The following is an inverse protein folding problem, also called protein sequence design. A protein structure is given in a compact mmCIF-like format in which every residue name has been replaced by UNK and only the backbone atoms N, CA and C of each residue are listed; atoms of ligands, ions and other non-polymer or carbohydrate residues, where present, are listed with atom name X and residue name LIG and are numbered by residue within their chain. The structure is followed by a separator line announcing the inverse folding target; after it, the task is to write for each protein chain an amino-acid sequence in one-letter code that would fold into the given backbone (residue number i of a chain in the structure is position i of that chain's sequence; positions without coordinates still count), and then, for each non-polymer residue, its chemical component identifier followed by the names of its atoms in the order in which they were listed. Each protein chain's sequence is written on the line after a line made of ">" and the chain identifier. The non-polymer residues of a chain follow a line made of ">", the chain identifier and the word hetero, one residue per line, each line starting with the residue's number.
data_IF_371424830433
#
_entry.id   IF_371424830433
#
_cell.length_a   1.000
_cell.length_b   1.000
_cell.length_c   1.000
_cell.angle_alpha   90.00
_cell.angle_beta   90.00
_cell.angle_gamma   90.00
#
_symmetry.space_group_name_H-M   'P 1'
#
loop_
_entity.id
_entity.type
_entity.pdbx_description
1 polymer ?
#
# COMPACT_ATOMS: atom_id res chain seq x y z
N UNK A 1 15.98 0.58 -9.35
CA UNK A 1 16.64 1.27 -10.40
C UNK A 1 16.76 0.03 -11.09
N UNK A 2 16.13 0.91 -12.42
CA UNK A 2 16.24 -0.39 -14.03
C UNK A 2 17.56 -0.86 -13.17
N UNK A 3 17.74 -1.90 -14.33
CA UNK A 3 19.17 -2.78 -15.00
C UNK A 3 19.46 -1.94 -15.95
N UNK A 4 20.96 -1.84 -15.68
CA UNK A 4 21.62 -1.20 -16.83
C UNK A 4 22.01 0.36 -16.32
N UNK A 5 20.73 0.84 -15.30
CA UNK A 5 21.13 2.46 -14.87
C UNK A 5 22.55 2.82 -14.14
N UNK A 6 22.96 3.92 -13.98
CA UNK A 6 24.03 3.87 -13.96
C UNK A 6 24.05 5.60 -13.40
N UNK A 7 23.54 4.97 -11.95
CA UNK A 7 23.26 6.65 -11.36
C UNK A 7 25.18 7.23 -10.71
N UNK A 8 24.90 8.51 -10.63
CA UNK A 8 26.31 8.91 -9.88
C UNK A 8 26.89 8.19 -8.34
N UNK A 9 25.97 7.78 -8.16
CA UNK A 9 26.35 7.00 -6.79
C UNK A 9 26.99 5.38 -7.26
N UNK A 10 26.97 5.30 -8.36
CA UNK A 10 26.80 4.12 -9.08
C UNK A 10 28.53 3.56 -9.35
N UNK A 11 29.41 2.96 -9.23
CA UNK A 11 30.77 2.97 -9.98
C UNK A 11 30.31 2.22 -11.35
N UNK A 12 29.66 1.34 -11.37
CA UNK A 12 28.98 0.38 -12.10
C UNK A 12 27.79 0.64 -12.67
N UNK A 13 26.50 0.23 -13.73
CA UNK A 13 25.73 -0.09 -14.10
C UNK A 13 24.97 -1.14 -12.92
N UNK A 14 23.50 -0.66 -12.76
CA UNK A 14 22.53 -1.84 -12.16
C UNK A 14 22.60 -2.97 -12.64
N UNK A 15 23.31 -3.91 -11.89
CA UNK A 15 23.26 -5.28 -12.10
C UNK A 15 21.76 -6.28 -12.27
N UNK A 16 21.02 -5.62 -11.49
CA UNK A 16 19.67 -6.12 -10.72
C UNK A 16 18.25 -5.61 -11.65
N UNK A 17 17.62 -6.11 -11.73
CA UNK A 17 16.09 -6.06 -12.18
C UNK A 17 15.52 -5.32 -11.03
N UNK A 18 14.86 -4.11 -11.55
CA UNK A 18 13.65 -3.64 -10.66
C UNK A 18 12.22 -4.51 -10.37
N UNK A 19 11.79 -4.11 -9.20
CA UNK A 19 10.65 -4.61 -8.89
C UNK A 19 9.81 -3.32 -9.04
N UNK A 20 8.56 -3.87 -9.57
CA UNK A 20 7.21 -2.22 -9.83
C UNK A 20 6.38 -2.64 -8.46
N UNK A 21 6.55 -1.99 -7.91
CA UNK A 21 6.00 -1.54 -6.17
C UNK A 21 4.37 -1.77 -6.33
N UNK A 22 3.79 -1.13 -7.32
CA UNK A 22 2.23 -0.85 -8.02
C UNK A 22 1.73 -2.09 -8.02
N UNK A 23 2.81 -2.97 -9.19
CA UNK A 23 1.98 -4.35 -9.33
C UNK A 23 2.00 -5.06 -8.53
N UNK A 24 2.95 -4.92 -7.30
CA UNK A 24 3.38 -6.16 -6.69
C UNK A 24 2.27 -5.85 -5.42
N UNK A 25 1.87 -4.82 -5.12
CA UNK A 25 0.65 -4.49 -4.34
C UNK A 25 -0.98 -5.09 -4.51
N UNK A 26 -0.74 -5.02 -6.19
CA UNK A 26 -1.90 -5.14 -6.70
C UNK A 26 -1.63 -6.73 -6.79
N UNK A 27 -0.79 -7.28 -7.04
CA UNK A 27 -1.14 -8.76 -6.61
C UNK A 27 -0.51 -9.69 -5.51
N UNK A 28 -0.44 -8.84 -4.73
CA UNK A 28 -0.53 -9.31 -3.24
C UNK A 28 -1.90 -8.79 -2.72
N UNK A 29 -2.86 -8.51 -2.64
CA UNK A 29 -4.00 -8.40 -2.53
C UNK A 29 -4.44 -7.05 -1.96
N UNK A 30 -3.76 -6.32 -1.65
CA UNK A 30 -3.66 -5.07 -1.29
C UNK A 30 -5.03 -3.62 -1.94
N UNK A 31 -6.21 -3.86 -0.77
CA UNK A 31 -7.04 -3.00 -1.19
C UNK A 31 -7.50 -1.13 -1.86
N UNK A 32 -6.10 -0.82 -1.40
CA UNK A 32 -5.76 0.50 -1.71
C UNK A 32 -4.65 0.39 -2.51
N UNK A 33 -4.59 0.94 -3.57
CA UNK A 33 -2.88 0.85 -4.20
C UNK A 33 -3.03 2.68 -4.83
N UNK A 34 -2.05 3.40 -4.73
CA UNK A 34 -1.65 4.39 -4.84
C UNK A 34 -0.43 4.96 -5.47
N UNK A 35 -0.28 5.60 -6.48
CA UNK A 35 1.17 6.48 -6.74
C UNK A 35 1.22 8.14 -6.45
N UNK A 36 2.30 8.58 -5.08
CA UNK A 36 1.97 9.73 -5.26
C UNK A 36 3.76 10.25 -6.13
N UNK A 37 4.00 11.94 -5.57
CA UNK A 37 4.82 12.56 -5.92
C UNK A 37 5.55 13.49 -4.97
N UNK A 38 6.59 13.41 -4.35
CA UNK A 38 6.75 13.92 -3.12
C UNK A 38 6.93 16.02 -3.37
N UNK A 39 7.38 16.26 -4.57
CA UNK A 39 6.88 17.83 -4.88
C UNK A 39 5.04 17.90 -5.18
N UNK A 40 4.59 17.01 -5.79
CA UNK A 40 3.22 17.64 -5.37
C UNK A 40 2.28 17.26 -4.14
N UNK A 41 3.10 18.74 -3.20
CA UNK A 41 2.24 18.04 -1.86
C UNK A 41 1.16 17.85 -1.47
N UNK A 42 0.34 18.92 -2.01
CA UNK A 42 -1.25 18.72 -1.84
C UNK A 42 -1.75 17.67 -2.65
N UNK A 43 -1.63 16.78 -3.90
CA UNK A 43 -1.62 15.93 -4.14
C UNK A 43 -1.40 14.25 -3.38
N UNK A 44 -0.11 14.05 -3.04
CA UNK A 44 0.46 13.54 -1.89
C UNK A 44 -0.45 12.88 -0.83
N UNK A 45 -0.36 14.94 -0.16
CA UNK A 45 -1.41 14.68 1.11
C UNK A 45 -3.09 14.28 1.56
N UNK A 46 -3.42 14.28 0.17
CA UNK A 46 -4.84 13.71 -0.55
C UNK A 46 -5.21 12.65 -0.55
N UNK A 47 -3.60 11.93 -1.28
CA UNK A 47 -4.02 10.50 -1.26
C UNK A 47 -3.41 9.84 -0.09
N UNK A 48 -2.78 10.44 1.46
CA UNK A 48 -2.16 9.73 2.28
C UNK A 48 -3.56 9.65 3.44
N UNK A 49 -4.48 10.93 3.04
CA UNK A 49 -5.73 11.19 4.13
C UNK A 49 -6.71 9.98 3.15
N UNK A 50 -6.78 9.55 1.78
CA UNK A 50 -7.62 8.65 1.74
C UNK A 50 -7.36 7.18 2.21
N UNK A 51 -5.59 7.17 1.86
CA UNK A 51 -5.40 5.56 2.84
C UNK A 51 -5.55 5.29 3.79
N UNK A 52 -5.51 6.25 4.60
CA UNK A 52 -6.04 6.39 6.14
C UNK A 52 -7.22 5.79 6.80
N UNK A 53 -8.66 6.64 6.04
CA UNK A 53 -9.83 6.31 6.09
C UNK A 53 -9.62 4.73 5.43
N UNK A 54 -9.21 4.57 4.39
CA UNK A 54 -9.64 3.10 3.68
C UNK A 54 -9.45 1.73 4.48
N UNK A 55 -11.18 1.47 4.59
CA UNK A 55 -11.09 0.11 5.18
C UNK A 55 -10.33 -1.19 4.27
N UNK A 56 -9.08 -1.14 4.94
CA UNK A 56 -8.36 -2.73 4.09
C UNK A 56 -6.71 -2.12 4.56
N UNK A 57 -5.72 -2.85 3.85
CA UNK A 57 -4.40 -2.72 3.78
C UNK A 57 -4.75 -1.06 2.50
N UNK A 58 -3.95 -0.75 2.65
CA UNK A 58 -3.58 0.78 1.86
C UNK A 58 -1.86 0.44 1.74
N UNK A 59 -1.47 1.08 0.04
CA UNK A 59 -0.08 1.06 -0.19
C UNK A 59 0.12 2.18 -1.27
N UNK A 60 0.31 2.82 -1.01
CA UNK A 60 1.21 3.99 -1.39
C UNK A 60 2.89 3.82 -1.76
N UNK A 61 2.87 3.76 -3.48
CA UNK A 61 4.42 4.61 -4.06
C UNK A 61 4.83 5.67 -4.22
N UNK A 62 5.10 6.66 -3.11
CA UNK A 62 5.83 7.84 -3.64
C UNK A 62 6.97 7.80 -4.00
N UNK A 63 7.22 8.69 -5.39
CA UNK A 63 8.07 8.84 -6.37
C UNK A 63 8.88 10.01 -5.64
N UNK A 64 10.38 9.81 -4.98
CA UNK A 64 10.93 11.16 -4.51
C UNK A 64 12.28 10.99 -5.01
N UNK A 65 12.53 12.33 -5.30
CA UNK A 65 13.38 12.50 -5.57
C UNK A 65 15.11 12.38 -4.71
N UNK A 66 16.07 11.83 -4.80
CA UNK A 66 16.82 12.03 -4.28
C UNK A 66 18.04 12.86 -4.84
N UNK A 67 18.19 14.08 -4.06
CA UNK A 67 19.16 15.36 -4.97
C UNK A 67 20.51 14.58 -4.81
N UNK A 68 21.02 14.01 -3.65
CA UNK A 68 22.35 13.91 -3.46
C UNK A 68 22.90 12.42 -4.26
N UNK A 69 22.00 11.48 -4.89
CA UNK A 69 23.10 10.61 -4.96
C UNK A 69 22.10 9.95 -6.36
N UNK A 70 21.03 10.37 -6.63
CA UNK A 70 20.23 9.87 -8.14
C UNK A 70 20.15 10.66 -9.16
N UNK A 71 20.95 11.13 -10.32
CA UNK A 71 21.68 12.53 -11.30
C UNK A 71 20.39 12.29 -12.10
N UNK A 72 19.91 11.05 -11.95
CA UNK A 72 18.97 10.45 -13.69
C UNK A 72 17.10 10.92 -12.86
N UNK A 73 17.10 10.37 -11.99
CA UNK A 73 15.43 9.77 -11.72
C UNK A 73 15.35 11.50 -10.98
N UNK A 74 15.59 12.69 -11.51
CA UNK A 74 15.26 13.86 -10.59
C UNK A 74 14.31 14.89 -10.54
N UNK A 75 13.90 15.74 -9.98
CA UNK A 75 12.48 16.57 -9.98
C UNK A 75 11.87 17.00 -11.49
N UNK A 76 12.88 17.09 -11.87
CA UNK A 76 12.41 17.59 -13.59
C UNK A 76 12.03 16.83 -14.45
N UNK A 77 12.88 15.29 -14.31
CA UNK A 77 12.56 14.02 -15.27
C UNK A 77 11.08 13.76 -14.66
N UNK A 78 10.69 14.00 -13.52
CA UNK A 78 9.84 13.19 -12.82
C UNK A 78 8.53 14.31 -13.56
N UNK A 79 8.68 15.82 -13.74
CA UNK A 79 7.54 16.49 -13.80
C UNK A 79 7.03 16.77 -15.14
N UNK A 80 7.68 16.14 -16.08
CA UNK A 80 7.71 16.41 -17.67
C UNK A 80 7.18 14.94 -18.08
N UNK A 81 7.24 13.66 -16.55
CA UNK A 81 6.20 12.49 -17.23
C UNK A 81 5.25 12.11 -16.51
N UNK A 82 4.92 12.69 -15.66
CA UNK A 82 3.85 12.51 -14.29
C UNK A 82 2.48 12.46 -15.13
N UNK A 83 1.41 12.01 -14.82
CA UNK A 83 0.21 12.13 -15.25
C UNK A 83 -1.04 11.38 -14.41
N UNK A 84 -1.67 12.56 -13.87
CA UNK A 84 -2.84 12.25 -13.01
C UNK A 84 -3.98 11.27 -13.61
N UNK A 85 -4.47 10.04 -12.86
CA UNK A 85 -5.18 9.48 -13.35
C UNK A 85 -6.62 9.63 -13.36
N UNK A 86 -6.62 10.62 -12.26
CA UNK A 86 -8.14 10.64 -11.70
C UNK A 86 -8.66 12.07 -12.52
N UNK A 87 -7.63 12.76 -13.07
CA UNK A 87 -7.80 13.75 -13.90
C UNK A 87 -8.20 13.25 -15.49
N UNK A 88 -7.43 12.08 -15.99
CA UNK A 88 -7.73 11.70 -17.29
C UNK A 88 -8.99 10.60 -16.67
N UNK A 89 -9.75 10.83 -16.01
CA UNK A 89 -10.93 9.84 -15.63
C UNK A 89 -11.48 8.67 -15.42
N UNK A 90 -10.23 7.70 -15.07
CA UNK A 90 -9.74 6.70 -14.12
C UNK A 90 -10.67 6.66 -13.10
N UNK A 91 -11.94 5.70 -13.00
CA UNK A 91 -12.69 5.12 -11.66
C UNK A 91 -11.63 4.28 -11.40
N UNK A 92 -11.03 4.41 -9.78
CA UNK A 92 -10.25 3.24 -9.68
C UNK A 92 -11.41 2.37 -7.96
N UNK A 93 -12.57 2.89 -7.82
CA UNK A 93 -13.14 2.33 -6.94
C UNK A 93 -14.11 0.70 -7.39
N UNK A 94 -14.34 0.17 -6.86
CA UNK A 94 -14.68 -1.20 -6.45
C UNK A 94 -16.25 -0.43 -6.14
N UNK A 95 -17.35 -0.38 -6.72
CA UNK A 95 -18.84 -0.24 -6.56
C UNK A 95 -19.56 -2.03 -6.48
N UNK A 96 -19.12 -2.49 -7.20
CA UNK A 96 -19.68 -4.07 -6.96
C UNK A 96 -18.92 -5.00 -7.20
N UNK A 97 -19.00 -6.10 -6.74
CA UNK A 97 -17.90 -7.07 -6.69
C UNK A 97 -18.10 -7.56 -7.92
N UNK A 98 -18.17 -7.63 -9.26
CA UNK A 98 -18.23 -8.14 -10.32
C UNK A 98 -17.45 -7.39 -11.28
N UNK A 99 -17.27 -6.47 -10.98
CA UNK A 99 -15.90 -5.50 -11.76
C UNK A 99 -14.23 -5.25 -11.31
N UNK A 100 -14.72 -5.88 -9.93
CA UNK A 100 -13.04 -5.81 -8.91
C UNK A 100 -11.80 -6.46 -9.99
N UNK A 101 -11.86 -7.88 -10.94
CA UNK A 101 -11.01 -7.90 -11.54
C UNK A 101 -11.02 -7.32 -12.80
N UNK A 102 -11.93 -6.61 -13.21
CA UNK A 102 -11.65 -5.58 -14.73
C UNK A 102 -10.88 -4.43 -13.91
N UNK A 103 -11.12 -3.98 -12.99
CA UNK A 103 -10.52 -3.11 -12.22
C UNK A 103 -9.16 -3.24 -11.69
N UNK A 104 -8.67 -4.15 -11.07
CA UNK A 104 -7.78 -4.54 -10.88
C UNK A 104 -6.85 -4.60 -12.09
N UNK A 105 -7.06 -5.44 -13.67
CA UNK A 105 -6.60 -5.15 -14.87
C UNK A 105 -6.15 -4.36 -15.23
N UNK A 106 -7.14 -2.83 -15.06
CA UNK A 106 -6.50 -1.85 -15.66
C UNK A 106 -5.67 -1.29 -14.83
N UNK A 107 -5.86 -1.55 -13.42
CA UNK A 107 -4.52 -0.69 -12.43
C UNK A 107 -3.36 -1.53 -12.88
N UNK A 108 -3.38 -2.58 -12.78
CA UNK A 108 -2.20 -3.27 -13.60
C UNK A 108 -1.84 -2.50 -14.62
N UNK A 109 -2.61 -2.63 -15.84
CA UNK A 109 -1.94 -2.20 -17.27
C UNK A 109 -1.46 -0.49 -16.78
N UNK A 110 -1.82 0.46 -15.61
CA UNK A 110 -1.67 1.52 -15.90
C UNK A 110 -0.32 1.58 -14.99
N UNK A 111 -0.32 0.73 -14.00
CA UNK A 111 1.04 0.10 -13.34
C UNK A 111 2.39 0.02 -13.94
N UNK A 112 2.44 -0.70 -15.62
CA UNK A 112 3.13 -0.84 -16.39
C UNK A 112 3.50 0.27 -17.30
N UNK A 113 2.96 1.14 -17.38
CA UNK A 113 3.22 3.13 -17.86
C UNK A 113 4.58 2.97 -17.10
N UNK A 114 5.61 3.13 -18.42
CA UNK A 114 6.76 3.57 -18.70
C UNK A 114 7.03 5.19 -18.85
N UNK A 115 6.76 5.52 -20.20
CA UNK A 115 7.05 6.74 -20.80
C UNK A 115 6.36 7.64 -19.86
N UNK A 116 5.01 7.28 -19.50
CA UNK A 116 3.90 8.50 -18.70
C UNK A 116 4.06 7.70 -17.59
N UNK A 117 3.97 8.19 -16.48
CA UNK A 117 4.37 7.83 -15.33
C UNK A 117 2.74 8.26 -14.09
N UNK A 118 1.74 7.14 -14.24
CA UNK A 118 0.56 7.41 -13.86
C UNK A 118 0.39 7.83 -12.25
N UNK A 119 0.03 8.29 -11.49
CA UNK A 119 0.28 9.07 -10.27
C UNK A 119 -1.67 9.03 -9.74
N UNK A 120 -1.87 9.17 -8.66
CA UNK A 120 -3.05 8.72 -8.24
C UNK A 120 -3.62 7.40 -7.67
N UNK A 121 -4.71 7.45 -7.69
CA UNK A 121 -5.10 5.62 -7.32
C UNK A 121 -5.44 4.97 -8.05
N UNK A 122 -4.72 3.78 -8.03
CA UNK A 122 -4.78 2.74 -9.46
C UNK A 122 -6.66 2.08 -8.79
N UNK A 123 -6.12 1.69 -7.74
CA UNK A 123 -7.48 0.65 -7.31
C UNK A 123 -8.17 0.83 -5.62
N UNK A 124 -9.09 0.74 -5.56
CA UNK A 124 -9.70 0.75 -4.26
C UNK A 124 -10.94 -0.44 -4.32
N UNK A 125 -10.52 -0.99 -3.46
CA UNK A 125 -11.85 -2.13 -3.14
C UNK A 125 -12.18 -2.48 -1.68
N UNK A 126 -13.02 -1.67 -1.38
CA UNK A 126 -14.04 -2.22 0.10
C UNK A 126 -14.39 -3.01 0.53
N UNK A 127 -14.96 -4.04 -0.08
CA UNK A 127 -15.90 -5.11 -0.13
C UNK A 127 -14.66 -6.48 0.62
N UNK A 128 -13.31 -6.09 0.76
CA UNK A 128 -12.61 -7.61 1.27
C UNK A 128 -12.67 -7.42 2.62
N UNK A 129 -13.20 -8.64 3.44
CA UNK A 129 -13.36 -8.24 4.46
C UNK A 129 -11.93 -8.30 5.25
N UNK A 130 -11.75 -7.31 6.20
CA UNK A 130 -10.65 -7.13 7.11
C UNK A 130 -10.40 -8.08 7.74
N UNK A 131 -9.10 -8.29 8.56
CA UNK A 131 -8.36 -8.94 9.18
C UNK A 131 -9.03 -9.35 10.24
N UNK A 132 -8.90 -8.33 10.94
CA UNK A 132 -9.72 -7.63 12.34
C UNK A 132 -11.67 -8.54 12.04
N UNK A 133 -12.18 -8.30 11.36
CA UNK A 133 -13.29 -8.89 10.77
C UNK A 133 -13.52 -10.55 10.61
N UNK A 134 -12.38 -10.63 10.09
CA UNK A 134 -11.59 -12.25 9.98
C UNK A 134 -11.83 -12.57 11.46
N UNK A 135 -10.91 -12.06 12.13
CA UNK A 135 -10.72 -12.62 13.19
C UNK A 135 -11.74 -12.65 14.64
N UNK A 136 -12.59 -11.85 14.10
CA UNK A 136 -13.99 -11.83 15.07
C UNK A 136 -15.07 -12.90 14.69
N UNK A 137 -14.50 -13.39 13.91
CA UNK A 137 -14.86 -14.72 13.65
C UNK A 137 -14.39 -15.84 14.72
N UNK A 138 -13.54 -15.95 14.92
CA UNK A 138 -12.68 -17.13 15.83
C UNK A 138 -12.85 -16.22 16.64
N UNK A 139 -12.73 -14.88 17.54
CA UNK A 139 -12.69 -14.21 18.90
C UNK A 139 -13.63 -13.44 18.56
N UNK A 140 -14.89 -13.61 19.07
CA UNK A 140 -16.26 -12.95 19.14
C UNK A 140 -15.68 -11.57 19.89
N UNK A 141 -15.34 -11.41 20.56
CA UNK A 141 -15.11 -10.32 21.59
C UNK A 141 -13.90 -9.57 20.98
N UNK A 142 -13.57 -9.73 19.50
CA UNK A 142 -12.09 -8.61 19.01
C UNK A 142 -13.33 -7.60 18.12
N UNK A 143 -12.49 -6.36 18.50
CA UNK A 143 -11.59 -5.70 18.70
C UNK A 143 -11.74 -5.22 20.15
N UNK A 144 -13.10 -5.53 20.80
CA UNK A 144 -13.73 -4.52 21.78
C UNK A 144 -12.61 -5.50 23.31
N UNK A 145 -12.73 -6.56 23.19
CA UNK A 145 -10.80 -7.46 23.78
C UNK A 145 -10.10 -7.65 23.11
N UNK A 146 -9.14 -6.99 23.28
CA UNK A 146 -8.24 -7.33 22.66
C UNK A 146 -6.85 -8.03 23.41
N UNK A 147 -5.21 -7.71 22.55
CA UNK A 147 -4.09 -8.22 23.50
C UNK A 147 -3.60 -6.89 24.32
N UNK A 148 -3.89 -5.75 24.01
CA UNK A 148 -3.33 -4.66 24.74
C UNK A 148 -4.50 -4.45 25.79
N UNK A 149 -5.88 -4.50 25.55
CA UNK A 149 -7.05 -4.06 26.62
C UNK A 149 -7.26 -5.12 27.47
N UNK A 150 -6.79 -6.38 27.17
CA UNK A 150 -7.06 -7.73 28.35
C UNK A 150 -6.22 -7.46 29.51
N UNK A 151 -7.10 -7.95 30.61
CA UNK A 151 -6.65 -8.10 32.03
C UNK A 151 -5.14 -9.56 31.80
N UNK A 152 -4.28 -9.09 32.21
CA UNK A 152 -3.15 -10.21 32.26
C UNK A 152 -2.98 -10.97 33.82
N UNK A 153 -3.23 -9.71 34.58
CA UNK A 153 -3.17 -10.17 36.47
C UNK A 153 -4.26 -9.65 36.99
N UNK A 154 -4.69 -10.09 38.04
CA UNK A 154 -5.80 -9.89 38.84
C UNK A 154 -4.88 -9.56 40.13
N UNK A 155 -5.21 -8.87 41.29
CA UNK A 155 -4.67 -9.01 43.01
C UNK A 155 -3.31 -9.32 42.41
N UNK A 156 -2.41 -9.05 42.35
CA UNK A 156 -0.80 -9.71 42.18
C UNK A 156 -0.66 -11.19 41.46
N UNK A 157 -1.94 -11.65 40.65
CA UNK A 157 -1.80 -12.44 40.38
C UNK A 157 -2.43 -12.80 38.84
N UNK A 158 -1.22 -13.87 37.91
CA UNK A 158 -1.80 -13.46 36.69
C UNK A 158 -3.32 -14.58 36.16
N UNK A 159 -3.75 -13.57 35.25
CA UNK A 159 -5.76 -14.09 35.08
C UNK A 159 -5.21 -15.69 34.29
N UNK A 160 -4.26 -15.78 33.66
CA UNK A 160 -3.77 -17.27 33.25
C UNK A 160 -2.88 -17.97 34.34
N UNK A 161 -3.31 -18.75 35.10
CA UNK A 161 -1.87 -19.51 35.91
C UNK A 161 -1.68 -20.65 35.02
N UNK A 162 -0.21 -21.24 35.46
CA UNK A 162 0.23 -22.69 34.81
C UNK A 162 -0.66 -23.77 34.48
N UNK A 163 -1.79 -23.98 35.49
CA UNK A 163 -2.70 -24.94 35.58
C UNK A 163 -4.02 -25.18 34.52
N UNK A 164 -4.10 -23.45 35.04
CA UNK A 164 -5.61 -23.11 33.78
C UNK A 164 -4.60 -23.40 32.37
N UNK A 165 -3.42 -22.78 31.98
CA UNK A 165 -3.06 -23.03 30.65
C UNK A 165 -2.60 -24.41 30.32
N UNK A 166 -2.67 -25.44 31.53
CA UNK A 166 -2.42 -26.77 30.97
C UNK A 166 -3.30 -27.61 30.47
N UNK A 167 -4.84 -27.31 31.15
CA UNK A 167 -5.98 -27.60 30.88
C UNK A 167 -6.50 -26.68 29.79
N UNK A 168 -5.84 -25.52 28.96
CA UNK A 168 -6.83 -25.34 28.05
C UNK A 168 -5.86 -25.67 26.73
N UNK A 169 -4.66 -26.05 27.22
CA UNK A 169 -3.82 -26.37 25.47
C UNK A 169 -3.36 -27.79 25.77
#
# INVERSE_FOLDING_TARGET
>A
LPYGVRTKALNYPNIHYNVNPVALALTSGYTFVARGYAFNGEHLKELIKKAIVHRGSAFIDVLQPCVTFNNIYTAEYYRSRIHDLQKAGWNPVVERLDEAVEKLQGAIKFSLEEERIPIGIFYVNPHVPLFEERLRKVLKEYPRVNPANSPIERNNAPVLSSDIFEELF
#
